data_IF_885820207482
#
_entry.id   IF_885820207482
#
_cell.length_a   1.000
_cell.length_b   1.000
_cell.length_c   1.000
_cell.angle_alpha   90.00
_cell.angle_beta   90.00
_cell.angle_gamma   90.00
#
_symmetry.space_group_name_H-M   'P 1'
#
loop_
_entity.id
_entity.type
_entity.pdbx_description
1 polymer ?
#
# COMPACT_ATOMS: atom_id res chain seq x y z
N UNK A 1 -7.65 72.02 -19.18
CA UNK A 1 -8.53 71.94 -18.21
C UNK A 1 -7.81 72.08 -17.43
N UNK A 2 -6.69 71.94 -16.45
CA UNK A 2 -6.33 73.53 -15.96
C UNK A 2 -6.97 73.75 -14.68
N UNK A 3 -6.94 73.58 -13.29
CA UNK A 3 -6.87 74.14 -12.24
C UNK A 3 -8.22 74.34 -11.17
N UNK A 4 -8.01 73.87 -10.28
CA UNK A 4 -8.68 75.45 -8.86
C UNK A 4 -8.03 74.65 -7.71
N UNK A 5 -6.94 75.17 -7.13
CA UNK A 5 -6.40 75.10 -5.72
C UNK A 5 -7.07 76.25 -4.90
N UNK A 6 -7.23 76.35 -3.77
CA UNK A 6 -7.66 77.25 -2.37
C UNK A 6 -8.34 76.35 -1.53
N UNK A 7 -8.08 76.55 -0.04
CA UNK A 7 -6.62 76.98 0.92
C UNK A 7 -7.98 78.38 1.68
N UNK A 8 -7.38 77.99 3.05
CA UNK A 8 -8.07 78.58 3.94
C UNK A 8 -7.46 77.93 5.28
N UNK A 9 -6.25 78.04 5.88
CA UNK A 9 -5.66 79.62 7.03
C UNK A 9 -6.20 79.91 8.24
N UNK A 10 -5.39 79.15 9.26
CA UNK A 10 -4.97 80.08 10.42
C UNK A 10 -6.21 79.86 11.54
N UNK A 11 -5.76 79.76 12.37
CA UNK A 11 -4.96 80.48 13.54
C UNK A 11 -3.86 79.39 14.98
N UNK A 12 -3.21 79.51 15.34
CA UNK A 12 -2.31 79.57 16.62
C UNK A 12 -2.58 79.50 17.83
N UNK A 13 -2.45 78.70 18.87
CA UNK A 13 -2.08 79.11 20.31
C UNK A 13 -0.96 78.31 20.81
N UNK A 14 0.31 78.79 21.22
CA UNK A 14 1.29 77.57 21.75
C UNK A 14 1.11 78.34 23.19
N UNK A 15 1.18 77.26 24.17
CA UNK A 15 1.02 77.75 25.66
C UNK A 15 1.95 76.30 25.81
N UNK A 16 3.14 76.14 26.31
CA UNK A 16 4.04 75.24 26.85
C UNK A 16 3.84 74.62 28.43
N UNK A 17 3.62 73.74 28.56
CA UNK A 17 3.62 72.96 30.06
C UNK A 17 4.77 71.79 30.15
N UNK A 18 6.20 72.13 30.56
CA UNK A 18 7.68 71.18 31.17
C UNK A 18 7.45 69.90 31.66
N UNK A 19 7.79 69.09 30.95
CA UNK A 19 8.98 68.64 32.19
C UNK A 19 9.54 67.17 31.34
N UNK A 20 10.39 66.30 31.83
CA UNK A 20 12.05 65.65 31.56
C UNK A 20 12.80 65.32 30.06
N UNK A 21 13.33 66.06 29.93
CA UNK A 21 14.30 65.21 28.55
C UNK A 21 14.92 64.02 29.79
N UNK A 22 14.64 62.44 29.71
CA UNK A 22 15.40 61.48 30.28
C UNK A 22 15.89 60.85 28.78
N UNK A 23 17.12 60.37 28.12
CA UNK A 23 18.05 59.65 27.26
C UNK A 23 17.76 58.15 27.61
N UNK A 24 16.56 57.49 26.96
CA UNK A 24 16.91 56.15 27.30
C UNK A 24 17.44 55.21 26.33
N UNK A 25 19.06 54.56 26.60
CA UNK A 25 19.13 53.55 25.99
C UNK A 25 18.10 52.62 25.70
N UNK A 26 18.75 51.53 24.00
CA UNK A 26 17.97 50.61 23.58
C UNK A 26 17.85 49.62 24.88
N UNK A 27 16.50 49.20 24.88
CA UNK A 27 16.07 48.17 25.27
C UNK A 27 16.40 46.89 24.93
N UNK A 28 17.20 46.05 24.94
CA UNK A 28 17.53 44.28 25.03
C UNK A 28 15.83 44.18 25.45
N UNK A 29 14.96 43.20 23.99
CA UNK A 29 13.96 42.78 24.31
C UNK A 29 14.08 41.47 25.44
N UNK A 30 13.78 41.34 26.13
CA UNK A 30 13.97 40.22 27.37
C UNK A 30 12.84 38.97 26.34
N UNK A 31 13.55 37.96 25.72
CA UNK A 31 12.56 36.53 25.47
C UNK A 31 11.46 36.22 27.07
N UNK A 32 10.18 36.26 26.65
CA UNK A 32 9.39 35.47 27.40
C UNK A 32 9.51 34.24 27.88
N UNK A 33 9.32 33.75 28.66
CA UNK A 33 9.82 32.36 29.23
C UNK A 33 8.62 31.80 29.00
N UNK A 34 9.58 30.67 28.04
CA UNK A 34 8.64 29.90 27.32
C UNK A 34 7.55 28.74 28.45
N UNK A 35 6.53 29.20 28.00
CA UNK A 35 4.79 27.77 29.39
C UNK A 35 5.16 27.01 28.33
N UNK A 36 6.11 26.10 29.01
CA UNK A 36 5.96 24.01 29.26
C UNK A 36 5.74 23.86 27.05
N UNK A 37 6.81 24.32 26.47
CA UNK A 37 6.61 23.42 25.22
C UNK A 37 6.96 21.53 25.98
N UNK A 38 5.73 20.63 25.90
CA UNK A 38 6.06 19.30 25.84
C UNK A 38 7.05 18.79 24.92
N UNK A 39 7.80 18.26 25.44
CA UNK A 39 8.84 17.76 25.15
C UNK A 39 8.57 17.26 23.50
N UNK A 40 9.76 17.58 22.81
CA UNK A 40 9.50 16.64 21.37
C UNK A 40 9.16 15.65 21.57
N UNK A 41 8.15 15.25 20.10
CA UNK A 41 7.57 14.27 20.01
C UNK A 41 8.75 13.26 19.52
N UNK A 42 8.23 12.34 20.41
CA UNK A 42 9.24 10.74 19.63
C UNK A 42 9.29 10.74 18.31
N UNK A 43 10.26 11.11 17.42
CA UNK A 43 10.56 10.35 16.02
C UNK A 43 9.08 10.15 15.55
N UNK A 44 8.30 11.17 14.79
CA UNK A 44 7.13 10.67 14.21
C UNK A 44 7.31 10.44 13.20
N UNK A 45 6.51 9.24 13.20
CA UNK A 45 6.67 8.36 12.10
C UNK A 45 6.45 9.09 10.79
N UNK A 46 7.32 8.05 9.52
CA UNK A 46 6.73 8.81 8.21
C UNK A 46 5.19 8.50 8.06
N UNK A 47 4.14 9.47 7.72
CA UNK A 47 3.07 9.20 7.00
C UNK A 47 2.08 9.20 7.83
N UNK A 48 1.04 9.17 7.93
CA UNK A 48 -0.23 9.24 8.32
C UNK A 48 -1.73 8.98 7.69
N UNK A 49 -2.60 8.43 9.09
CA UNK A 49 -3.75 8.47 8.42
C UNK A 49 -4.83 8.86 9.45
N UNK A 50 -5.95 9.57 8.17
CA UNK A 50 -7.18 10.49 8.62
C UNK A 50 -8.09 9.46 8.77
N UNK A 51 -8.85 9.07 9.37
CA UNK A 51 -10.06 8.52 9.70
C UNK A 51 -11.37 9.56 10.10
N UNK A 52 -12.11 9.62 8.72
CA UNK A 52 -13.31 10.77 8.94
C UNK A 52 -14.61 9.94 8.84
N UNK A 53 -15.50 10.02 9.86
CA UNK A 53 -16.90 9.22 9.65
C UNK A 53 -17.97 9.93 8.76
N UNK A 54 -18.41 8.68 7.91
CA UNK A 54 -19.27 9.37 6.60
C UNK A 54 -21.31 9.40 7.47
N UNK A 55 -21.54 10.75 7.00
CA UNK A 55 -22.77 10.77 7.37
C UNK A 55 -23.58 10.98 6.46
N UNK A 56 -25.26 10.81 6.37
CA UNK A 56 -26.33 11.39 5.57
C UNK A 56 -26.07 12.28 5.00
N UNK A 57 -26.15 12.57 3.55
CA UNK A 57 -25.96 13.59 2.72
C UNK A 57 -27.20 13.88 2.41
N UNK A 58 -27.47 15.05 2.75
CA UNK A 58 -28.92 15.57 2.44
C UNK A 58 -29.62 15.78 3.57
N UNK A 59 -29.79 16.32 4.55
CA UNK A 59 -30.47 16.16 5.85
C UNK A 59 -30.76 17.52 5.93
N UNK A 60 -31.28 18.29 4.59
CA UNK A 60 -31.41 19.68 4.83
C UNK A 60 -32.66 20.21 4.06
N UNK A 61 -34.10 19.32 4.53
CA UNK A 61 -35.73 20.25 4.28
C UNK A 61 -35.85 19.56 4.79
N UNK A 62 -37.05 20.01 5.70
CA UNK A 62 -38.13 19.64 6.14
C UNK A 62 -39.43 19.06 5.46
N UNK A 63 -39.08 18.22 4.90
CA UNK A 63 -39.88 17.16 4.36
C UNK A 63 -40.91 16.25 4.85
N UNK A 64 -42.31 16.95 5.50
CA UNK A 64 -43.43 15.98 6.60
C UNK A 64 -43.53 15.43 5.32
N UNK A 65 -43.45 13.72 5.81
CA UNK A 65 -43.99 12.39 5.06
C UNK A 65 -43.12 11.39 4.16
N UNK A 66 -41.98 11.69 4.66
CA UNK A 66 -41.22 10.32 4.29
C UNK A 66 -40.46 9.50 5.57
N UNK A 67 -40.71 8.23 5.70
CA UNK A 67 -39.88 7.35 6.81
C UNK A 67 -38.35 7.83 7.22
N UNK A 68 -38.31 7.67 8.45
CA UNK A 68 -36.99 8.40 9.11
C UNK A 68 -35.59 7.17 8.82
N UNK A 69 -36.16 6.48 7.71
CA UNK A 69 -35.51 5.07 7.99
C UNK A 69 -34.50 4.59 7.10
N UNK A 70 -33.71 5.28 6.02
CA UNK A 70 -32.84 5.48 5.11
C UNK A 70 -32.15 6.11 4.36
N UNK A 71 -31.18 6.66 5.19
CA UNK A 71 -30.15 7.51 4.28
C UNK A 71 -29.79 6.90 3.19
N UNK A 72 -29.90 6.44 2.12
CA UNK A 72 -29.74 5.98 0.79
C UNK A 72 -28.32 6.70 0.31
N UNK A 73 -27.80 7.66 0.61
CA UNK A 73 -26.63 8.49 0.60
C UNK A 73 -25.85 8.67 2.26
N UNK A 74 -24.80 8.19 2.27
CA UNK A 74 -23.40 8.49 2.98
C UNK A 74 -22.45 9.18 2.50
N UNK A 75 -21.90 10.03 3.06
CA UNK A 75 -20.52 10.70 2.68
C UNK A 75 -20.17 12.14 3.08
N UNK A 76 -19.36 12.87 2.75
CA UNK A 76 -18.64 14.04 3.02
C UNK A 76 -18.80 15.11 1.72
N UNK A 77 -19.20 16.10 2.40
CA UNK A 77 -19.43 17.34 1.24
C UNK A 77 -18.05 17.66 1.07
N UNK A 78 -17.32 18.22 -0.13
CA UNK A 78 -16.34 19.23 -0.48
C UNK A 78 -15.59 19.56 1.35
N UNK A 79 -14.60 19.62 1.10
CA UNK A 79 -13.91 20.04 2.55
C UNK A 79 -12.24 19.91 2.49
N UNK A 80 -11.34 21.02 3.13
CA UNK A 80 -9.62 21.13 3.41
C UNK A 80 -9.50 19.54 3.84
N UNK A 81 -8.53 18.97 4.22
CA UNK A 81 -7.91 17.76 4.91
C UNK A 81 -6.68 18.05 4.95
N UNK A 82 -5.82 17.07 6.09
CA UNK A 82 -4.80 17.13 5.66
C UNK A 82 -4.45 16.43 4.45
N UNK A 83 -2.80 16.62 4.08
CA UNK A 83 -2.56 16.12 3.24
C UNK A 83 -2.40 14.62 3.04
N UNK A 84 -2.87 14.13 1.46
CA UNK A 84 -2.87 12.29 1.70
C UNK A 84 -2.64 12.27 0.09
N UNK A 85 -2.08 10.96 -0.06
CA UNK A 85 -2.45 9.88 -1.46
C UNK A 85 -3.00 9.31 -1.73
N UNK A 86 -3.64 8.83 -0.42
CA UNK A 86 -4.60 7.54 -1.25
C UNK A 86 -5.70 7.44 -0.34
N UNK A 87 -6.69 7.24 -1.08
CA UNK A 87 -8.35 6.78 -0.21
C UNK A 87 -8.75 5.67 -0.07
N UNK A 88 -9.49 5.09 0.90
CA UNK A 88 -10.44 4.43 1.01
C UNK A 88 -11.70 3.84 1.51
N UNK A 89 -12.58 3.13 1.86
CA UNK A 89 -13.53 2.90 2.50
C UNK A 89 -13.59 2.19 3.73
N UNK A 90 -13.64 2.43 4.78
CA UNK A 90 -13.66 1.14 6.36
C UNK A 90 -15.23 1.14 6.50
N UNK A 91 -15.91 0.17 7.31
CA UNK A 91 -16.86 -0.24 7.93
C UNK A 91 -16.31 -1.27 9.26
N UNK A 92 -17.37 -1.21 10.49
CA UNK A 92 -17.26 -1.71 11.37
C UNK A 92 -16.89 -3.72 11.68
N UNK A 93 -17.97 -3.98 10.47
CA UNK A 93 -18.09 -5.53 10.20
C UNK A 93 -17.59 -5.84 9.30
N UNK A 94 -16.78 -6.51 9.16
CA UNK A 94 -15.92 -7.32 8.08
C UNK A 94 -16.58 -8.49 7.11
N UNK A 95 -17.36 -8.54 7.96
CA UNK A 95 -18.43 -9.73 7.52
C UNK A 95 -19.55 -9.33 6.81
N UNK A 96 -19.48 -7.96 7.15
CA UNK A 96 -20.65 -7.80 6.04
C UNK A 96 -20.77 -6.89 5.26
N UNK A 97 -21.18 -7.35 3.45
CA UNK A 97 -20.32 -6.31 2.71
C UNK A 97 -21.05 -5.43 2.04
N UNK A 98 -20.68 -4.72 1.34
CA UNK A 98 -20.74 -3.11 1.23
C UNK A 98 -22.05 -3.65 -0.35
N UNK A 99 -23.16 -3.68 -0.48
CA UNK A 99 -24.22 -3.18 -1.53
C UNK A 99 -23.81 -1.63 -1.80
N UNK A 100 -23.22 -1.24 -2.56
CA UNK A 100 -23.33 0.13 -3.68
C UNK A 100 -22.43 0.40 -4.23
N UNK A 101 -22.37 1.62 -4.39
CA UNK A 101 -21.58 2.37 -5.13
C UNK A 101 -20.71 3.40 -4.67
N UNK A 102 -19.29 3.54 -4.22
CA UNK A 102 -18.67 4.61 -3.54
C UNK A 102 -17.84 5.22 -4.86
N UNK A 103 -18.20 6.46 -4.31
CA UNK A 103 -17.28 7.73 -5.66
C UNK A 103 -16.76 8.50 -4.90
N UNK A 104 -15.45 8.96 -5.35
CA UNK A 104 -14.54 10.03 -4.29
C UNK A 104 -14.07 10.94 -5.48
N UNK A 105 -14.03 12.18 -5.14
CA UNK A 105 -13.28 13.02 -5.72
C UNK A 105 -12.39 14.17 -4.93
N UNK A 106 -11.06 14.11 -5.35
CA UNK A 106 -9.81 14.70 -4.35
C UNK A 106 -9.46 16.38 -5.22
N UNK A 107 -8.77 16.87 -4.35
CA UNK A 107 -8.42 18.51 -4.77
C UNK A 107 -7.03 17.91 -5.13
N UNK A 108 -6.29 17.98 -6.08
CA UNK A 108 -4.78 18.16 -6.26
C UNK A 108 -3.70 19.10 -5.48
N UNK A 109 -3.12 18.73 -4.41
CA UNK A 109 -2.12 19.87 -3.65
C UNK A 109 -1.63 20.98 -4.67
N UNK A 110 -1.17 19.99 -5.84
CA UNK A 110 -0.24 21.48 -6.58
C UNK A 110 -1.03 22.89 -7.34
N UNK A 111 -2.03 21.82 -7.61
CA UNK A 111 -2.29 22.86 -8.31
C UNK A 111 -4.07 23.76 -7.92
N UNK A 112 -4.75 23.11 -6.93
CA UNK A 112 -6.10 23.03 -6.53
C UNK A 112 -6.98 22.44 -7.15
N UNK A 113 -6.79 21.83 -8.48
CA UNK A 113 -7.77 21.21 -9.07
C UNK A 113 -8.65 19.96 -8.59
N UNK A 114 -9.64 19.71 -9.16
CA UNK A 114 -10.60 19.03 -8.61
C UNK A 114 -10.86 17.94 -9.46
N UNK A 115 -10.64 16.52 -9.57
CA UNK A 115 -10.86 15.35 -10.43
C UNK A 115 -12.21 15.38 -10.82
N UNK A 116 -12.36 14.58 -11.60
CA UNK A 116 -13.78 14.07 -11.89
C UNK A 116 -14.27 12.86 -11.00
N UNK A 117 -15.60 12.51 -10.62
CA UNK A 117 -16.11 11.72 -9.72
C UNK A 117 -15.15 9.76 -10.16
N UNK A 118 -14.59 9.37 -9.30
CA UNK A 118 -13.91 8.07 -9.37
C UNK A 118 -14.69 7.13 -8.56
N UNK A 119 -14.75 5.83 -9.38
CA UNK A 119 -15.49 5.19 -8.50
C UNK A 119 -14.19 4.11 -7.63
N UNK A 120 -14.85 3.82 -6.52
CA UNK A 120 -13.54 3.23 -5.59
C UNK A 120 -13.93 1.97 -5.80
N UNK A 121 -13.82 0.98 -5.90
CA UNK A 121 -13.73 -0.89 -5.74
C UNK A 121 -14.68 -1.32 -4.74
N UNK A 122 -15.44 -1.70 -4.28
CA UNK A 122 -16.13 -2.24 -2.95
C UNK A 122 -15.60 -3.33 -3.09
N UNK A 123 -15.24 -4.56 -3.98
CA UNK A 123 -15.71 -5.76 -3.45
C UNK A 123 -14.04 -6.25 -3.25
N UNK A 124 -13.70 -6.03 -1.83
CA UNK A 124 -12.44 -6.29 -1.18
C UNK A 124 -12.33 -7.37 0.11
N UNK A 125 -13.53 -8.18 -0.02
CA UNK A 125 -13.84 -8.80 1.28
C UNK A 125 -12.98 -10.42 0.35
N UNK A 126 -12.66 -10.77 -0.29
CA UNK A 126 -11.55 -11.78 -1.12
C UNK A 126 -10.38 -11.53 -0.65
N UNK A 127 -9.89 -10.65 0.35
CA UNK A 127 -8.38 -10.21 1.04
C UNK A 127 -8.73 -10.62 2.30
N UNK A 128 -7.76 -10.90 3.03
CA UNK A 128 -7.43 -11.02 4.39
C UNK A 128 -7.36 -12.40 4.99
N UNK A 129 -7.56 -12.50 6.28
CA UNK A 129 -7.11 -13.34 6.65
C UNK A 129 -8.02 -14.84 6.59
N UNK A 130 -7.48 -16.24 6.67
CA UNK A 130 -8.27 -16.91 6.62
C UNK A 130 -8.93 -17.21 7.51
N UNK A 131 -10.12 -17.54 7.59
CA UNK A 131 -11.54 -18.24 8.51
C UNK A 131 -10.86 -18.95 9.64
N UNK A 132 -10.64 -18.71 10.84
CA UNK A 132 -10.52 -19.70 11.97
C UNK A 132 -8.85 -19.67 12.26
N UNK A 133 -8.26 -18.91 11.62
CA UNK A 133 -6.82 -18.87 12.10
C UNK A 133 -6.22 -17.58 12.87
N UNK A 134 -5.52 -17.81 13.64
CA UNK A 134 -4.73 -16.87 14.87
C UNK A 134 -4.80 -15.48 14.11
N UNK A 135 -4.54 -15.13 13.13
CA UNK A 135 -3.94 -13.86 12.90
C UNK A 135 -5.54 -12.89 12.32
N UNK A 136 -6.80 -14.22 12.33
CA UNK A 136 -8.15 -13.21 12.06
C UNK A 136 -8.59 -13.22 13.38
N UNK A 137 -8.28 -13.52 14.59
CA UNK A 137 -8.77 -13.79 15.61
C UNK A 137 -8.05 -12.36 16.71
N UNK A 138 -7.08 -12.03 16.14
CA UNK A 138 -5.99 -11.02 17.37
C UNK A 138 -6.07 -9.39 17.34
N UNK A 139 -6.90 -8.76 15.93
CA UNK A 139 -7.25 -7.46 15.94
C UNK A 139 -8.56 -7.20 15.62
N UNK A 140 -8.69 -6.49 15.94
CA UNK A 140 -10.44 -5.98 15.49
C UNK A 140 -10.36 -5.11 14.06
N UNK A 141 -10.23 -6.05 13.03
CA UNK A 141 -10.46 -6.19 11.59
C UNK A 141 -11.34 -5.44 11.35
N UNK A 142 -11.66 -4.80 9.73
CA UNK A 142 -12.94 -4.01 9.62
C UNK A 142 -12.96 -4.60 8.07
N UNK A 143 -14.54 -3.86 7.46
CA UNK A 143 -14.74 -4.47 6.29
C UNK A 143 -14.16 -2.72 5.52
N UNK A 144 -13.09 -3.56 4.48
CA UNK A 144 -13.11 -2.49 3.59
C UNK A 144 -13.01 -2.61 2.55
N UNK A 145 -13.06 -1.52 1.56
CA UNK A 145 -13.07 -1.31 0.03
C UNK A 145 -11.74 -1.47 -0.16
N UNK A 146 -11.22 -1.44 -1.65
CA UNK A 146 -9.79 -1.76 -2.77
C UNK A 146 -9.55 -0.39 -1.89
N UNK A 147 -7.85 0.26 -1.95
CA UNK A 147 -7.63 1.39 -1.76
C UNK A 147 -7.30 1.85 -3.51
N UNK A 148 -7.57 3.53 -3.54
CA UNK A 148 -7.21 3.90 -4.64
C UNK A 148 -6.35 5.13 -4.24
N UNK A 149 -5.48 5.14 -5.51
CA UNK A 149 -4.06 6.14 -5.58
C UNK A 149 -4.84 7.56 -6.22
N UNK A 150 -4.71 8.43 -5.40
CA UNK A 150 -5.01 9.77 -5.67
C UNK A 150 -4.13 10.84 -6.46
N UNK A 151 -2.76 10.58 -6.26
CA UNK A 151 -1.78 11.55 -5.96
C UNK A 151 -2.23 12.74 -4.90
N UNK A 152 -0.82 13.22 -4.57
CA UNK A 152 -0.85 14.43 -3.39
C UNK A 152 -2.23 15.38 -3.46
N UNK A 153 -2.83 14.98 -2.40
CA UNK A 153 -4.13 15.53 -2.67
C UNK A 153 -4.79 16.58 -1.03
N UNK A 154 -4.87 17.53 -1.08
CA UNK A 154 -5.02 18.23 0.15
C UNK A 154 -7.06 18.58 0.49
N UNK A 155 -7.67 18.14 -0.72
CA UNK A 155 -9.34 18.59 -0.24
C UNK A 155 -10.05 16.94 -0.32
N UNK A 156 -10.86 16.70 -0.36
CA UNK A 156 -11.91 15.31 -0.63
C UNK A 156 -13.51 15.60 -0.43
N UNK A 157 -14.33 15.30 -1.60
CA UNK A 157 -15.40 14.80 -1.61
C UNK A 157 -15.49 13.14 -1.61
N UNK A 158 -16.66 12.51 -1.14
CA UNK A 158 -17.33 11.32 -1.17
C UNK A 158 -18.46 11.13 -0.73
N UNK A 159 -18.61 10.31 -1.39
CA UNK A 159 -20.67 9.04 -0.98
C UNK A 159 -20.26 8.29 -1.34
N UNK A 160 -21.22 7.79 -0.72
CA UNK A 160 -21.31 5.98 -0.91
C UNK A 160 -23.20 5.75 -0.71
N UNK A 161 -23.13 5.25 -2.16
CA UNK A 161 -25.15 5.02 -2.47
C UNK A 161 -25.53 3.66 -2.13
N UNK A 162 -26.26 3.04 -1.53
CA UNK A 162 -26.82 2.07 -1.44
C UNK A 162 -27.39 1.68 -2.92
N UNK A 163 -27.56 0.19 -3.33
CA UNK A 163 -28.29 -0.55 -4.64
C UNK A 163 -29.56 -0.15 -4.56
N UNK A 164 -30.04 0.61 -5.42
CA UNK A 164 -31.61 0.66 -5.05
C UNK A 164 -32.06 -0.50 -5.88
N UNK A 165 -33.49 -0.92 -5.19
CA UNK A 165 -34.34 -2.21 -5.25
C UNK A 165 -35.21 -2.81 -4.66
N UNK A 166 -35.95 -3.37 -4.81
CA UNK A 166 -36.68 -4.15 -4.03
C UNK A 166 -36.32 -4.92 -3.12
N UNK A 167 -36.09 -4.50 -1.74
CA UNK A 167 -35.14 -5.31 -0.58
C UNK A 167 -34.03 -4.35 -0.53
N UNK A 168 -33.93 -2.77 -0.94
CA UNK A 168 -32.81 -2.16 -0.59
C UNK A 168 -31.79 -3.00 0.96
N UNK A 169 -30.84 -3.37 1.01
CA UNK A 169 -29.64 -3.82 1.79
C UNK A 169 -29.31 -2.23 1.95
N UNK A 170 -29.22 -2.12 3.94
CA UNK A 170 -28.50 -0.92 4.18
C UNK A 170 -27.67 -0.83 4.05
N UNK A 171 -26.98 0.01 3.95
CA UNK A 171 -25.06 0.28 4.27
C UNK A 171 -24.68 -0.32 4.92
N UNK A 172 -23.92 -1.14 5.04
CA UNK A 172 -22.89 -1.30 6.40
C UNK A 172 -22.47 -0.04 7.56
N UNK A 173 -22.66 -0.41 9.14
CA UNK A 173 -23.00 0.39 10.59
C UNK A 173 -20.95 1.01 10.42
N UNK A 174 -20.79 1.92 10.67
CA UNK A 174 -19.29 2.62 11.22
C UNK A 174 -18.55 2.77 9.58
N UNK A 175 -19.64 3.39 8.37
CA UNK A 175 -18.52 3.94 7.63
C UNK A 175 -17.69 4.55 7.73
N UNK A 176 -16.65 4.84 7.15
CA UNK A 176 -15.39 6.13 7.25
C UNK A 176 -14.50 5.89 6.27
N UNK A 177 -14.32 6.85 5.81
CA UNK A 177 -13.62 7.73 4.95
C UNK A 177 -11.61 7.43 5.23
N UNK A 178 -10.92 6.65 4.83
CA UNK A 178 -9.38 6.72 5.29
C UNK A 178 -8.88 7.14 4.36
N UNK A 179 -8.19 8.47 4.77
CA UNK A 179 -6.97 9.03 3.69
C UNK A 179 -5.63 8.95 4.22
N UNK A 180 -4.63 8.44 3.30
CA UNK A 180 -3.87 8.26 3.75
C UNK A 180 -2.82 8.58 2.92
N UNK A 181 -1.47 9.26 4.33
CA UNK A 181 -0.59 9.67 3.59
C UNK A 181 1.03 8.84 3.80
N UNK A 182 1.66 8.61 2.61
CA UNK A 182 2.43 7.73 2.66
C UNK A 182 4.19 8.31 3.54
N UNK A 183 4.13 9.36 3.35
CA UNK A 183 4.69 9.79 4.45
C UNK A 183 6.23 10.21 3.00
N UNK A 184 7.28 11.08 3.31
CA UNK A 184 7.85 10.97 2.72
C UNK A 184 8.83 9.99 2.14
N UNK A 185 9.22 9.94 0.78
CA UNK A 185 10.27 8.64 0.51
C UNK A 185 11.61 8.55 0.83
N UNK A 186 12.24 7.61 1.45
CA UNK A 186 13.51 7.72 1.85
C UNK A 186 14.53 8.44 1.06
N UNK A 187 15.80 9.13 1.16
CA UNK A 187 16.60 9.63 0.32
C UNK A 187 16.94 8.68 -0.54
N UNK A 188 16.69 8.64 -1.76
CA UNK A 188 17.58 7.31 -2.57
C UNK A 188 19.05 7.82 -2.23
N UNK A 189 19.68 6.96 -2.16
CA UNK A 189 21.79 7.23 -2.37
C UNK A 189 21.60 7.87 -3.73
N UNK A 190 22.28 8.68 -3.61
CA UNK A 190 22.91 9.42 -4.82
C UNK A 190 23.78 8.75 -5.51
N UNK A 191 23.83 7.56 -6.80
CA UNK A 191 24.48 7.25 -7.30
C UNK A 191 25.12 8.16 -8.64
N UNK A 192 25.81 9.11 -8.89
CA UNK A 192 27.17 9.51 -9.36
C UNK A 192 28.05 9.88 -8.97
N UNK A 193 29.20 8.58 -8.86
CA UNK A 193 30.66 8.45 -8.69
C UNK A 193 31.43 9.75 -9.26
N UNK A 194 30.97 10.58 -8.18
CA UNK A 194 32.46 12.02 -8.62
C UNK A 194 33.26 11.58 -7.57
N UNK A 195 34.36 11.90 -8.21
CA UNK A 195 35.83 11.30 -7.35
C UNK A 195 35.92 11.92 -6.12
N UNK A 196 36.14 10.85 -5.04
CA UNK A 196 36.38 11.42 -3.16
C UNK A 196 37.07 12.68 -3.52
N UNK A 197 36.99 13.80 -2.62
CA UNK A 197 37.70 14.39 -1.64
C UNK A 197 37.91 13.46 -0.65
N UNK A 198 39.29 13.05 -0.53
CA UNK A 198 39.94 12.55 1.11
C UNK A 198 39.60 13.51 1.91
N UNK A 199 39.26 12.29 3.29
CA UNK A 199 38.59 13.12 4.30
C UNK A 199 37.24 13.69 4.43
N UNK A 200 36.34 12.51 4.56
CA UNK A 200 34.94 12.42 5.21
C UNK A 200 34.96 11.59 6.18
N UNK A 201 34.50 11.51 7.21
CA UNK A 201 34.36 10.84 8.47
C UNK A 201 32.98 9.91 7.70
N UNK A 202 33.58 8.70 7.44
CA UNK A 202 32.01 7.52 7.25
C UNK A 202 30.80 8.16 8.41
N UNK A 203 29.95 8.89 7.83
CA UNK A 203 28.95 8.70 9.06
C UNK A 203 28.35 6.85 9.72
N UNK A 204 28.39 6.90 10.83
CA UNK A 204 27.57 5.27 11.31
C UNK A 204 27.21 5.01 10.24
N UNK A 205 26.88 3.63 10.12
CA UNK A 205 25.66 2.90 9.75
C UNK A 205 24.38 3.43 10.77
N UNK A 206 23.37 3.68 9.76
CA UNK A 206 22.16 3.72 10.05
C UNK A 206 22.11 2.41 11.09
N UNK A 207 21.65 2.74 12.63
CA UNK A 207 21.17 1.23 13.25
C UNK A 207 20.08 0.77 13.08
N UNK A 208 19.90 -0.02 12.54
CA UNK A 208 18.21 -0.51 12.12
C UNK A 208 17.67 -0.52 13.90
N UNK A 209 16.32 -0.48 13.10
CA UNK A 209 15.48 -1.06 14.54
C UNK A 209 15.44 -2.07 14.91
N UNK A 210 15.17 -2.84 16.12
CA UNK A 210 14.73 -3.87 16.15
C UNK A 210 13.40 -4.92 14.92
N UNK A 211 13.04 -3.94 14.69
CA UNK A 211 11.55 -4.67 13.55
C UNK A 211 12.30 -4.98 12.01
N UNK A 212 13.14 -3.38 12.04
CA UNK A 212 13.97 -3.49 10.86
C UNK A 212 14.93 -4.88 10.70
N UNK A 213 15.67 -4.96 11.87
CA UNK A 213 16.81 -6.06 11.52
C UNK A 213 16.00 -7.52 11.33
N UNK A 214 15.09 -7.50 12.29
CA UNK A 214 14.13 -8.89 11.89
C UNK A 214 13.37 -9.09 10.60
N UNK A 215 12.82 -7.75 9.79
CA UNK A 215 12.39 -8.06 8.43
C UNK A 215 13.95 -8.30 7.65
N UNK A 216 14.69 -7.67 7.64
CA UNK A 216 16.10 -7.95 6.93
C UNK A 216 16.87 -9.39 7.49
N UNK A 217 16.58 -9.70 8.59
CA UNK A 217 17.58 -10.68 8.66
C UNK A 217 17.17 -12.04 8.37
N UNK A 218 15.63 -12.07 7.96
CA UNK A 218 15.33 -13.14 7.25
C UNK A 218 15.44 -13.48 5.67
N UNK A 219 16.36 -12.08 5.39
CA UNK A 219 17.01 -12.06 3.86
C UNK A 219 18.71 -12.00 4.17
N UNK A 220 19.29 -12.24 4.77
CA UNK A 220 20.45 -12.52 5.02
C UNK A 220 21.28 -13.15 4.32
N UNK A 221 20.87 -14.55 4.12
CA UNK A 221 21.80 -15.30 3.10
C UNK A 221 21.78 -14.76 1.97
N UNK A 222 20.63 -14.01 1.20
CA UNK A 222 20.56 -13.39 0.02
C UNK A 222 20.94 -11.38 -0.27
N UNK A 223 21.13 -10.89 0.72
CA UNK A 223 21.45 -9.30 0.98
C UNK A 223 22.04 -9.11 2.64
N UNK A 224 23.08 -8.26 2.41
CA UNK A 224 23.06 -7.86 3.84
C UNK A 224 22.55 -7.18 4.57
N UNK A 225 21.92 -7.31 6.11
CA UNK A 225 21.27 -6.02 6.50
C UNK A 225 20.96 -5.00 6.60
N UNK A 226 19.79 -4.16 6.27
CA UNK A 226 19.50 -2.94 5.55
C UNK A 226 19.71 -2.80 4.02
N UNK A 227 20.09 -3.81 2.98
CA UNK A 227 19.91 -3.49 1.77
C UNK A 227 18.62 -3.05 1.38
N UNK A 228 18.53 -1.95 0.25
CA UNK A 228 17.37 -1.52 -0.14
C UNK A 228 17.02 -2.19 -1.52
N UNK A 229 18.05 -3.39 -1.87
CA UNK A 229 17.43 -4.43 -2.98
C UNK A 229 18.64 -5.55 -2.79
N UNK A 230 17.60 -6.32 -3.08
CA UNK A 230 17.97 -8.51 -3.17
C UNK A 230 18.90 -8.11 -4.37
N UNK A 231 19.86 -8.20 -5.05
CA UNK A 231 20.74 -8.38 -6.11
C UNK A 231 19.65 -9.15 -7.15
N UNK A 232 19.73 -9.05 -8.63
CA UNK A 232 19.36 -10.41 -9.26
C UNK A 232 20.52 -11.11 -9.28
N UNK A 233 20.18 -12.42 -9.46
CA UNK A 233 21.26 -13.71 -9.59
C UNK A 233 21.04 -14.74 -10.68
N UNK A 234 21.85 -15.17 -10.99
CA UNK A 234 21.68 -16.03 -12.35
C UNK A 234 21.38 -17.89 -12.18
N UNK A 235 21.47 -18.46 -12.67
CA UNK A 235 20.83 -19.61 -11.91
C UNK A 235 22.29 -20.84 -11.23
N UNK A 236 23.36 -20.45 -11.52
CA UNK A 236 24.33 -20.63 -10.71
C UNK A 236 24.22 -20.28 -9.72
N UNK A 237 24.57 -19.11 -9.53
CA UNK A 237 24.56 -18.65 -8.12
C UNK A 237 23.33 -19.00 -7.29
N UNK A 238 21.93 -18.79 -7.73
CA UNK A 238 20.79 -19.07 -7.19
C UNK A 238 21.16 -20.85 -6.75
N UNK A 239 21.65 -21.47 -7.52
CA UNK A 239 21.98 -23.05 -7.06
C UNK A 239 23.12 -23.53 -5.67
N UNK A 240 24.11 -22.35 -5.35
CA UNK A 240 25.14 -22.25 -5.00
C UNK A 240 24.28 -21.71 -2.96
N UNK A 241 23.14 -21.00 -3.68
CA UNK A 241 22.63 -20.16 -2.68
C UNK A 241 21.86 -21.42 -1.88
N UNK A 242 21.46 -22.40 -2.37
CA UNK A 242 20.10 -23.33 -2.16
C UNK A 242 20.99 -24.64 -1.86
N UNK A 243 22.21 -24.91 -2.40
CA UNK A 243 23.00 -25.85 -1.56
C UNK A 243 23.38 -25.71 0.05
N UNK A 244 22.90 -26.70 0.77
CA UNK A 244 22.94 -27.04 2.27
C UNK A 244 24.71 -27.17 2.06
N UNK A 245 25.81 -26.27 2.65
CA UNK A 245 26.72 -26.35 3.06
C UNK A 245 27.67 -27.76 3.51
N UNK A 246 26.79 -29.05 3.77
CA UNK A 246 27.37 -29.82 3.85
C UNK A 246 26.43 -31.07 3.31
N UNK A 247 26.63 -31.86 2.40
CA UNK A 247 25.60 -33.01 1.65
C UNK A 247 27.01 -33.43 1.06
N UNK A 248 27.30 -35.02 1.02
CA UNK A 248 28.37 -35.75 0.82
C UNK A 248 28.31 -36.18 -1.00
N UNK A 249 29.17 -36.74 -1.77
CA UNK A 249 28.81 -36.28 -3.50
C UNK A 249 27.89 -37.59 -3.44
N UNK A 250 26.65 -37.12 -4.20
CA UNK A 250 25.71 -38.29 -4.46
C UNK A 250 25.35 -38.27 -6.10
N UNK A 251 25.90 -39.02 -7.13
CA UNK A 251 25.43 -39.23 -8.48
C UNK A 251 24.57 -37.76 -9.16
N UNK A 252 24.94 -37.54 -10.44
CA UNK A 252 24.43 -36.75 -10.82
C UNK A 252 23.54 -35.95 -10.99
N UNK A 253 23.03 -35.03 -10.04
CA UNK A 253 21.59 -34.60 -9.92
C UNK A 253 21.06 -33.82 -10.89
N UNK A 254 19.55 -34.01 -11.47
CA UNK A 254 19.35 -33.62 -13.00
C UNK A 254 19.21 -31.95 -12.16
N UNK A 255 20.09 -30.90 -12.99
CA UNK A 255 19.69 -29.67 -12.73
C UNK A 255 18.31 -28.94 -12.23
N UNK A 256 18.25 -28.76 -11.20
CA UNK A 256 17.22 -28.27 -10.30
C UNK A 256 16.28 -26.94 -10.87
N UNK A 257 15.06 -27.09 -11.70
CA UNK A 257 14.56 -26.16 -12.63
C UNK A 257 14.28 -24.59 -11.87
N UNK A 258 15.49 -24.30 -11.41
CA UNK A 258 15.05 -22.77 -10.60
C UNK A 258 15.52 -21.71 -11.58
N UNK A 259 14.39 -21.03 -12.05
CA UNK A 259 14.78 -19.76 -12.88
C UNK A 259 15.70 -18.75 -12.12
N UNK A 260 16.69 -17.69 -13.24
CA UNK A 260 17.11 -17.06 -12.12
C UNK A 260 16.20 -15.79 -11.54
N UNK A 261 16.82 -15.54 -10.50
CA UNK A 261 16.68 -14.38 -9.52
C UNK A 261 16.29 -13.32 -9.82
N UNK A 262 15.31 -12.77 -9.85
CA UNK A 262 15.12 -11.58 -10.69
C UNK A 262 15.66 -10.26 -9.52
N UNK A 263 15.92 -9.08 -9.61
CA UNK A 263 16.09 -7.95 -8.82
C UNK A 263 14.62 -8.08 -7.96
N UNK A 264 15.07 -7.94 -6.65
CA UNK A 264 13.81 -7.38 -5.79
C UNK A 264 14.11 -6.20 -4.51
N UNK A 265 13.42 -5.19 -4.66
CA UNK A 265 13.14 -3.95 -4.24
C UNK A 265 13.26 -4.12 -2.33
N UNK A 266 13.77 -4.25 -1.78
CA UNK A 266 13.69 -4.85 -0.24
C UNK A 266 12.42 -4.17 0.44
N UNK A 267 11.62 -4.44 1.66
CA UNK A 267 11.12 -3.72 2.07
C UNK A 267 11.99 -2.64 2.84
N UNK A 268 12.88 -2.34 3.46
CA UNK A 268 14.17 -1.30 2.96
C UNK A 268 13.67 -0.40 2.35
N UNK A 269 13.94 -0.59 1.08
CA UNK A 269 14.07 -0.39 0.20
C UNK A 269 12.91 0.60 -0.33
N UNK A 270 11.60 0.27 -0.46
CA UNK A 270 10.45 0.87 -0.81
C UNK A 270 9.97 1.48 0.41
N UNK A 271 10.97 1.80 1.80
CA UNK A 271 10.66 2.33 2.69
C UNK A 271 9.37 1.87 3.81
N UNK A 272 9.13 1.21 3.96
CA UNK A 272 8.71 -0.10 4.87
C UNK A 272 8.59 0.25 6.09
N UNK A 273 7.49 0.66 7.00
CA UNK A 273 7.64 1.34 8.65
C UNK A 273 7.43 -0.25 9.50
N UNK A 274 8.31 -1.14 9.69
CA UNK A 274 8.30 -2.09 10.38
C UNK A 274 7.92 -1.93 11.67
N UNK A 275 7.62 -1.13 12.32
CA UNK A 275 6.90 -0.76 13.28
C UNK A 275 5.20 -1.07 13.54
N UNK A 276 4.55 -0.81 12.48
CA UNK A 276 3.32 -0.75 12.16
C UNK A 276 2.82 -2.44 11.96
N UNK A 277 3.40 -3.14 11.33
CA UNK A 277 3.39 -4.77 11.26
C UNK A 277 3.35 -5.07 12.82
N UNK A 278 2.51 -6.52 12.74
CA UNK A 278 2.76 -7.64 13.92
C UNK A 278 4.28 -7.67 13.76
N UNK A 279 4.36 -8.51 15.03
CA UNK A 279 6.03 -9.24 15.06
C UNK A 279 5.45 -11.12 15.16
N UNK A 280 6.55 -11.75 14.54
CA UNK A 280 6.73 -12.89 13.80
C UNK A 280 5.88 -13.40 12.73
N UNK A 281 6.76 -13.92 12.68
CA UNK A 281 6.20 -14.43 10.68
C UNK A 281 5.60 -15.90 10.34
N UNK A 282 4.58 -15.90 10.01
CA UNK A 282 4.29 -17.22 9.52
C UNK A 282 4.07 -17.75 8.15
N UNK A 283 4.85 -19.08 8.64
CA UNK A 283 5.40 -19.88 7.08
C UNK A 283 3.93 -21.20 7.23
N UNK A 284 4.27 -21.25 5.81
CA UNK A 284 3.25 -22.54 4.88
C UNK A 284 4.44 -23.50 5.14
N UNK A 285 4.28 -25.05 4.62
CA UNK A 285 4.91 -25.95 4.26
C UNK A 285 6.13 -25.66 3.34
N UNK A 286 4.96 -25.11 2.21
CA UNK A 286 5.84 -24.99 0.29
C UNK A 286 5.15 -24.06 -0.36
N UNK A 287 5.36 -23.60 -1.52
CA UNK A 287 4.27 -22.65 -2.16
C UNK A 287 4.41 -23.64 -3.60
N UNK A 288 2.92 -23.83 -3.87
CA UNK A 288 2.36 -24.52 -4.96
C UNK A 288 1.82 -24.04 -6.05
N UNK A 289 0.78 -22.46 -5.64
CA UNK A 289 0.39 -22.02 -6.58
C UNK A 289 0.97 -20.29 -6.10
N UNK A 290 1.24 -19.31 -7.32
CA UNK A 290 1.47 -18.14 -7.12
C UNK A 290 -0.43 -17.97 -7.60
N UNK A 291 -1.13 -17.19 -6.70
CA UNK A 291 -2.05 -16.12 -7.26
C UNK A 291 -1.81 -14.56 -7.85
N UNK A 292 -2.37 -14.51 -9.00
CA UNK A 292 -1.64 -12.72 -9.49
C UNK A 292 -3.28 -11.78 -9.10
N UNK A 293 -2.65 -10.61 -8.98
CA UNK A 293 -3.87 -9.75 -8.15
C UNK A 293 -3.55 -8.77 -8.91
N UNK A 294 -4.44 -7.66 -9.16
CA UNK A 294 -4.41 -6.08 -9.34
C UNK A 294 -4.41 -5.60 -7.87
N UNK A 295 -3.93 -4.38 -7.69
CA UNK A 295 -4.21 -3.76 -6.52
C UNK A 295 -5.47 -2.72 -6.72
N UNK A 296 -5.91 -2.63 -7.86
CA UNK A 296 -7.01 -1.59 -8.32
C UNK A 296 -7.30 -0.10 -7.93
N UNK A 297 -6.05 0.20 -7.35
CA UNK A 297 -5.61 1.31 -6.75
C UNK A 297 -5.35 2.71 -8.31
N UNK A 298 -6.01 2.02 -9.37
CA UNK A 298 -5.69 3.11 -10.21
C UNK A 298 -4.16 3.06 -11.07
N UNK A 299 -4.03 3.35 -12.15
CA UNK A 299 -3.03 3.49 -12.96
C UNK A 299 -1.93 4.95 -12.77
N UNK A 300 -2.49 5.66 -12.42
CA UNK A 300 -2.23 7.20 -12.89
C UNK A 300 -0.92 7.50 -12.03
N UNK A 301 -0.03 7.11 -11.14
CA UNK A 301 0.75 6.79 -10.53
C UNK A 301 1.83 6.59 -11.66
N UNK A 302 3.30 7.64 -11.36
CA UNK A 302 4.57 7.46 -11.65
C UNK A 302 5.91 6.50 -10.99
N UNK A 303 6.32 5.99 -12.00
CA UNK A 303 7.69 4.83 -11.37
C UNK A 303 7.87 4.83 -10.04
N UNK A 304 8.46 6.60 -10.23
CA UNK A 304 9.12 6.51 -9.31
C UNK A 304 8.03 6.84 -7.74
N UNK A 305 6.52 7.04 -7.79
CA UNK A 305 5.79 6.96 -7.06
C UNK A 305 5.28 5.55 -6.36
N UNK A 306 6.01 4.42 -6.85
CA UNK A 306 5.98 3.21 -6.88
C UNK A 306 5.93 2.64 -5.24
N UNK A 307 7.33 3.11 -4.69
CA UNK A 307 7.58 3.29 -3.70
C UNK A 307 6.06 3.54 -2.15
N UNK A 308 5.84 4.79 -2.95
CA UNK A 308 4.54 5.78 -2.42
C UNK A 308 3.44 4.85 -1.93
N UNK A 309 3.15 4.30 -3.50
CA UNK A 309 1.99 3.84 -3.34
C UNK A 309 2.06 2.12 -2.74
N UNK A 310 2.67 1.55 -2.87
CA UNK A 310 3.16 0.31 -1.59
C UNK A 310 3.03 0.93 -0.18
N UNK A 311 3.71 1.64 0.02
CA UNK A 311 3.36 2.43 1.72
C UNK A 311 2.27 2.78 2.30
N UNK A 312 1.49 3.35 1.46
CA UNK A 312 0.20 3.63 1.01
C UNK A 312 -1.05 2.45 1.60
N UNK A 313 -0.31 1.50 0.60
CA UNK A 313 -1.46 0.36 0.52
C UNK A 313 -1.22 -0.51 1.83
N UNK A 314 0.24 -0.59 2.32
CA UNK A 314 0.86 -1.50 3.76
C UNK A 314 0.10 -0.34 4.89
N UNK A 315 -0.11 0.67 4.83
CA UNK A 315 -0.80 1.62 6.01
C UNK A 315 -2.02 1.15 5.82
N UNK A 316 -2.90 1.13 4.67
CA UNK A 316 -4.11 1.27 5.15
C UNK A 316 -4.94 -0.15 5.06
N UNK A 317 -3.53 -1.36 5.08
CA UNK A 317 -4.44 -2.53 5.14
C UNK A 317 -3.85 -2.89 6.63
N UNK A 318 -2.89 -2.50 7.35
CA UNK A 318 -2.72 -2.32 8.96
C UNK A 318 -3.56 -1.73 9.52
N UNK A 319 -3.34 -0.21 9.37
CA UNK A 319 -4.10 0.65 9.86
C UNK A 319 -5.55 1.23 10.01
N UNK A 320 -5.96 1.03 9.00
CA UNK A 320 -7.27 1.05 8.57
C UNK A 320 -8.06 -0.36 8.22
N UNK A 321 -7.49 -1.33 7.59
CA UNK A 321 -8.38 -2.90 7.81
C UNK A 321 -8.11 -3.54 9.05
N UNK A 322 -7.42 -3.37 9.77
CA UNK A 322 -6.46 -4.12 10.94
C UNK A 322 -5.56 -5.23 10.19
N UNK A 323 -5.30 -5.48 9.55
CA UNK A 323 -4.78 -6.56 8.98
C UNK A 323 -2.87 -6.94 10.07
N UNK A 324 -2.47 -7.62 9.86
CA UNK A 324 -0.71 -7.92 10.42
C UNK A 324 0.31 -7.09 9.55
N UNK A 325 -0.07 -7.42 8.21
CA UNK A 325 1.12 -6.62 7.17
C UNK A 325 0.57 -6.61 6.44
N UNK A 326 1.45 -6.15 5.17
CA UNK A 326 1.05 -6.07 4.06
C UNK A 326 0.15 -7.61 3.34
N UNK A 327 -1.10 -7.64 2.49
CA UNK A 327 -1.31 -8.67 2.44
C UNK A 327 -0.68 -9.64 1.27
N UNK A 328 -0.12 -9.38 0.43
CA UNK A 328 0.56 -10.09 -0.63
C UNK A 328 2.10 -10.26 -0.57
N UNK A 329 2.53 -11.14 -0.54
CA UNK A 329 3.91 -11.46 -0.70
C UNK A 329 4.85 -10.54 -1.74
N UNK A 330 4.54 -10.24 -2.51
CA UNK A 330 4.84 -9.64 -3.85
C UNK A 330 3.81 -8.43 -4.29
N UNK A 331 4.88 -7.19 -4.20
CA UNK A 331 4.17 -6.04 -5.72
C UNK A 331 4.94 -5.95 -6.73
N UNK A 332 4.12 -5.89 -7.45
CA UNK A 332 4.94 -5.34 -9.09
C UNK A 332 4.04 -4.11 -9.68
N UNK A 333 5.38 -3.29 -10.23
CA UNK A 333 5.04 -2.17 -10.53
C UNK A 333 4.67 -1.77 -11.84
N UNK A 334 3.79 -1.15 -12.93
CA UNK A 334 4.06 -0.85 -14.02
C UNK A 334 5.06 -1.08 -14.96
N UNK A 335 6.53 -1.28 -14.03
CA UNK A 335 7.94 -0.35 -15.10
C UNK A 335 8.41 -1.64 -14.70
N UNK A 336 7.84 -2.72 -14.10
CA UNK A 336 8.62 -4.02 -14.00
C UNK A 336 9.26 -4.48 -13.20
N UNK A 337 9.08 -3.56 -11.96
CA UNK A 337 10.04 -3.38 -10.46
C UNK A 337 9.25 -4.32 -9.59
N UNK A 338 10.26 -5.01 -8.87
CA UNK A 338 9.33 -6.12 -8.48
C UNK A 338 9.84 -6.16 -6.58
N UNK A 339 8.77 -5.86 -5.88
CA UNK A 339 8.82 -5.30 -4.55
C UNK A 339 8.64 -6.57 -3.48
N UNK A 340 9.34 -6.96 -2.50
CA UNK A 340 8.77 -7.16 -1.40
C UNK A 340 7.69 -6.98 -0.41
N UNK A 341 6.50 -7.65 -0.47
CA UNK A 341 5.62 -7.62 0.06
C UNK A 341 5.34 -7.82 1.43
N UNK A 342 4.90 -8.91 2.29
CA UNK A 342 4.49 -9.53 2.99
C UNK A 342 6.05 -9.68 3.95
N UNK A 343 6.13 -8.76 5.33
CA UNK A 343 7.80 -9.40 5.53
C UNK A 343 7.62 -11.13 6.20
N UNK A 344 9.20 -11.68 6.10
CA UNK A 344 9.16 -13.10 6.73
C UNK A 344 9.97 -13.54 5.66
N UNK A 345 10.71 -12.76 4.77
CA UNK A 345 11.86 -13.38 3.66
C UNK A 345 11.54 -13.79 2.14
N UNK A 346 12.04 -13.25 1.10
CA UNK A 346 11.74 -13.65 -0.14
C UNK A 346 11.75 -14.24 -0.65
N UNK A 347 12.57 -15.53 -0.05
CA UNK A 347 12.65 -16.98 -0.20
C UNK A 347 11.77 -17.80 0.25
N UNK A 348 11.48 -17.75 1.39
CA UNK A 348 10.71 -18.82 2.37
C UNK A 348 9.34 -18.45 2.50
N UNK A 349 8.77 -19.32 2.20
CA UNK A 349 6.92 -19.62 2.34
C UNK A 349 5.90 -18.95 3.44
N UNK A 350 6.52 -17.78 3.21
CA UNK A 350 5.40 -16.97 4.32
C UNK A 350 3.99 -16.85 4.19
N UNK A 351 3.07 -17.23 4.76
CA UNK A 351 1.72 -17.49 4.50
C UNK A 351 1.21 -15.52 4.08
N UNK A 352 0.85 -15.32 3.19
CA UNK A 352 -0.19 -14.27 2.87
C UNK A 352 -1.73 -13.84 3.28
N UNK A 353 -1.64 -12.95 3.10
CA UNK A 353 -3.23 -12.76 3.57
C UNK A 353 -4.03 -12.45 2.01
N UNK A 354 -3.66 -12.53 0.69
CA UNK A 354 -4.10 -12.26 -0.62
C UNK A 354 -5.46 -12.87 -1.17
N UNK A 355 -5.73 -14.37 -0.55
CA UNK A 355 -6.80 -14.60 -1.55
C UNK A 355 -7.22 -15.64 -0.15
N UNK A 356 -8.54 -15.32 0.45
CA UNK A 356 -9.63 -15.52 1.09
C UNK A 356 -9.35 -17.23 0.73
N UNK A 357 -9.15 -18.17 1.71
CA UNK A 357 -9.57 -19.94 1.88
C UNK A 357 -8.02 -20.50 1.05
N UNK A 358 -7.34 -19.28 0.63
CA UNK A 358 -6.31 -20.16 -0.32
C UNK A 358 -4.59 -19.53 -0.07
N UNK A 359 -4.61 -18.85 1.11
CA UNK A 359 -3.89 -17.86 1.70
C UNK A 359 -2.59 -19.37 2.50
N UNK A 360 -2.88 -20.25 2.30
CA UNK A 360 -1.76 -21.54 2.92
C UNK A 360 -1.24 -22.14 1.61
N UNK A 361 0.28 -22.55 1.54
CA UNK A 361 0.74 -23.26 0.61
C UNK A 361 0.50 -22.41 -0.64
N UNK A 362 0.57 -20.93 -0.75
CA UNK A 362 0.43 -19.83 -2.22
C UNK A 362 1.11 -18.95 -1.62
N UNK A 363 1.44 -18.26 -2.60
CA UNK A 363 1.55 -16.57 -2.72
C UNK A 363 1.14 -15.96 -3.57
N UNK A 364 0.93 -14.73 -2.72
CA UNK A 364 -0.13 -13.94 -3.78
C UNK A 364 0.73 -12.56 -4.59
N UNK A 365 1.04 -12.48 -5.63
CA UNK A 365 1.49 -11.17 -6.33
C UNK A 365 0.61 -10.36 -6.74
N UNK A 366 0.95 -8.98 -6.11
CA UNK A 366 -0.21 -7.87 -6.27
C UNK A 366 0.46 -6.65 -7.47
N UNK A 367 0.20 -6.44 -8.87
CA UNK A 367 0.12 -5.94 -9.83
C UNK A 367 -0.37 -4.56 -9.11
N UNK A 368 0.51 -3.61 -9.17
CA UNK A 368 -0.12 -2.20 -8.85
C UNK A 368 -0.69 -1.57 -10.20
N UNK A 369 -2.10 -0.87 -10.20
CA UNK A 369 -2.87 -0.71 -10.70
C UNK A 369 -4.19 -0.84 -10.85
N UNK A 370 -5.16 -0.82 -11.84
CA UNK A 370 -6.50 -1.57 -12.68
C UNK A 370 -6.23 -2.25 -13.90
N UNK A 371 -6.15 -3.10 -13.96
CA UNK A 371 -6.10 -4.28 -15.15
C UNK A 371 -7.49 -4.57 -15.96
N UNK A 372 -8.81 -4.18 -15.52
CA UNK A 372 -9.96 -4.55 -16.02
C UNK A 372 -10.32 -4.17 -17.45
N UNK A 373 -10.14 -3.20 -17.89
CA UNK A 373 -10.14 -2.52 -19.57
C UNK A 373 -8.52 -2.17 -19.62
N UNK A 374 -7.38 -1.99 -18.72
CA UNK A 374 -6.49 -1.33 -19.43
C UNK A 374 -5.20 -2.69 -19.57
N UNK A 375 -4.61 -2.47 -20.60
CA UNK A 375 -3.59 -3.83 -20.64
C UNK A 375 -2.69 -3.42 -19.90
N UNK A 376 -2.19 -4.46 -19.26
CA UNK A 376 -0.73 -4.34 -18.25
C UNK A 376 0.43 -3.98 -19.13
N UNK A 377 1.51 -3.38 -19.09
CA UNK A 377 2.65 -3.34 -20.05
C UNK A 377 3.71 -4.28 -19.91
N UNK A 378 4.09 -4.64 -20.89
CA UNK A 378 5.22 -6.13 -21.05
C UNK A 378 6.18 -6.52 -19.96
N UNK A 379 6.64 -4.87 -19.55
CA UNK A 379 7.29 -5.20 -18.24
C UNK A 379 6.56 -5.83 -17.12
N UNK A 380 5.21 -5.55 -16.36
CA UNK A 380 4.29 -6.49 -15.66
C UNK A 380 4.61 -8.04 -16.24
N UNK A 381 4.39 -7.97 -17.37
CA UNK A 381 4.44 -9.95 -17.27
C UNK A 381 5.91 -10.68 -17.38
N UNK A 382 6.67 -9.63 -17.58
CA UNK A 382 7.77 -10.37 -17.51
C UNK A 382 8.41 -10.09 -16.42
N UNK A 383 8.14 -9.23 -15.55
CA UNK A 383 8.06 -8.95 -14.33
C UNK A 383 7.50 -10.49 -13.26
N UNK A 384 6.29 -10.62 -13.29
CA UNK A 384 5.54 -11.79 -13.19
C UNK A 384 6.11 -13.10 -13.56
N UNK A 385 6.54 -13.20 -14.51
CA UNK A 385 6.92 -14.46 -15.03
C UNK A 385 8.35 -14.62 -14.75
N UNK A 386 9.79 -13.99 -14.38
CA UNK A 386 10.64 -13.97 -13.60
C UNK A 386 10.41 -14.20 -12.17
N UNK A 387 9.47 -13.81 -11.64
CA UNK A 387 9.37 -13.96 -10.32
C UNK A 387 8.94 -15.45 -9.49
N UNK A 388 7.73 -15.88 -10.15
CA UNK A 388 7.59 -16.80 -10.52
C UNK A 388 8.05 -18.27 -10.95
N UNK A 389 8.94 -17.98 -11.52
CA UNK A 389 9.71 -18.68 -12.46
C UNK A 389 11.19 -19.20 -11.03
N UNK A 390 11.59 -18.13 -10.37
CA UNK A 390 12.48 -18.41 -9.60
C UNK A 390 11.81 -19.15 -8.25
N UNK A 391 11.28 -18.30 -7.88
CA UNK A 391 10.34 -18.82 -6.48
C UNK A 391 8.97 -19.76 -6.52
N UNK A 392 8.69 -20.03 -7.57
CA UNK A 392 8.22 -21.53 -7.78
C UNK A 392 9.26 -22.77 -8.07
N UNK A 393 10.73 -22.53 -8.92
CA UNK A 393 11.67 -23.21 -8.54
C UNK A 393 12.13 -23.89 -7.38
N UNK A 394 12.33 -22.58 -6.49
CA UNK A 394 12.79 -22.59 -5.35
C UNK A 394 11.82 -24.25 -4.43
N UNK A 395 10.48 -24.32 -4.69
CA UNK A 395 9.67 -25.46 -4.44
C UNK A 395 9.19 -26.60 -4.99
N UNK A 396 10.33 -26.48 -6.39
CA UNK A 396 10.36 -27.63 -7.45
C UNK A 396 9.07 -27.47 -8.39
N UNK A 397 7.94 -26.26 -8.60
CA UNK A 397 7.05 -26.17 -9.01
C UNK A 397 6.95 -25.92 -10.28
N UNK A 398 6.21 -26.68 -11.20
CA UNK A 398 6.42 -26.55 -13.20
C UNK A 398 5.64 -25.05 -13.05
N UNK A 399 5.59 -24.02 -13.79
CA UNK A 399 4.72 -22.97 -13.74
C UNK A 399 4.04 -23.37 -15.00
N UNK A 400 3.75 -24.05 -16.12
CA UNK A 400 3.19 -24.75 -16.86
C UNK A 400 1.81 -25.71 -16.55
N UNK A 401 2.15 -26.39 -15.13
CA UNK A 401 1.36 -27.48 -14.37
C UNK A 401 -0.12 -26.72 -13.62
N UNK A 402 -0.17 -27.64 -13.02
CA UNK A 402 -1.45 -27.35 -12.63
C UNK A 402 -1.51 -28.45 -10.67
N UNK A 403 -2.11 -27.28 -9.57
CA UNK A 403 -1.88 -27.84 -8.44
C UNK A 403 -3.04 -28.14 -7.67
N UNK A 404 -3.68 -28.72 -6.40
CA UNK A 404 -4.16 -28.82 -5.84
C UNK A 404 -4.13 -28.15 -4.36
N UNK A 405 -5.04 -27.43 -4.31
CA UNK A 405 -5.18 -26.30 -2.91
C UNK A 405 -6.27 -27.29 -2.42
N UNK A 406 -6.45 -26.74 -0.56
CA UNK A 406 -7.56 -27.19 -0.15
C UNK A 406 -8.07 -26.05 0.79
N UNK A 407 -9.50 -25.92 0.11
CA UNK A 407 -9.96 -24.40 0.82
C UNK A 407 -10.49 -24.22 2.00
N UNK A 408 -9.78 -22.98 2.33
CA UNK A 408 -10.03 -22.45 3.82
C UNK A 408 -11.57 -22.40 4.21
N UNK A 409 -12.35 -22.10 2.82
CA UNK A 409 -13.73 -21.71 3.11
C UNK A 409 -13.40 -19.85 2.09
N UNK A 410 -14.50 -19.67 1.97
CA UNK A 410 -14.75 -18.18 0.94
C UNK A 410 -16.07 -18.43 0.51
N UNK A 411 -16.55 -17.32 -0.51
CA UNK A 411 -17.35 -17.09 -0.78
C UNK A 411 -17.99 -17.66 -2.35
N UNK A 412 -16.86 -18.65 -2.94
CA UNK A 412 -16.78 -19.47 -4.05
C UNK A 412 -16.24 -20.99 -3.84
N UNK A 413 -15.87 -21.19 -2.64
CA UNK A 413 -15.18 -22.83 -2.31
C UNK A 413 -15.63 -23.30 -1.10
N UNK A 414 -16.34 -24.03 -0.51
CA UNK A 414 -16.15 -24.62 0.86
C UNK A 414 -15.18 -24.95 1.65
N UNK A 415 -15.25 -24.44 2.61
CA UNK A 415 -14.16 -25.00 3.39
C UNK A 415 -13.88 -26.68 3.26
N UNK A 416 -12.39 -27.18 3.24
CA UNK A 416 -12.63 -28.69 3.15
C UNK A 416 -12.27 -29.16 1.71
N UNK A 417 -12.84 -28.48 0.89
CA UNK A 417 -13.12 -28.40 -0.62
C UNK A 417 -11.83 -28.73 -1.24
N UNK A 418 -11.52 -29.89 -1.66
CA UNK A 418 -10.31 -29.94 -3.11
C UNK A 418 -10.12 -29.23 -4.28
N UNK A 419 -9.43 -28.11 -5.01
CA UNK A 419 -9.83 -27.14 -5.76
C UNK A 419 -8.19 -27.41 -6.38
N UNK A 420 -8.39 -27.63 -7.97
CA UNK A 420 -7.55 -27.70 -8.98
C UNK A 420 -7.40 -26.53 -9.99
N UNK A 421 -5.85 -26.15 -9.55
CA UNK A 421 -5.46 -24.43 -10.11
C UNK A 421 -4.38 -24.43 -10.84
N UNK A 422 -4.05 -23.92 -12.21
CA UNK A 422 -2.87 -23.56 -12.44
C UNK A 422 -1.80 -23.37 -11.20
N UNK A 423 -0.60 -23.34 -12.13
CA UNK A 423 0.23 -23.15 -10.75
C UNK A 423 0.67 -21.41 -10.70
N UNK A 424 0.35 -20.77 -11.98
CA UNK A 424 -0.04 -19.30 -11.74
C UNK A 424 -1.29 -19.05 -12.33
N UNK A 425 -1.99 -18.45 -11.05
CA UNK A 425 -3.41 -18.19 -11.28
C UNK A 425 -3.95 -17.05 -10.94
N UNK A 426 -5.10 -16.39 -11.51
CA UNK A 426 -5.74 -15.40 -10.95
C UNK A 426 -6.58 -15.49 -9.16
N UNK A 427 -6.53 -13.99 -8.94
CA UNK A 427 -7.76 -14.35 -7.95
C UNK A 427 -8.48 -14.52 -7.88
N UNK A 428 -9.34 -14.67 -9.14
CA UNK A 428 -11.21 -14.73 -9.44
C UNK A 428 -10.82 -16.48 -9.48
N UNK A 429 -10.09 -17.14 -9.94
CA UNK A 429 -10.00 -18.79 -9.94
C UNK A 429 -10.06 -19.21 -8.74
N UNK A 430 -9.81 -18.71 -7.56
CA UNK A 430 -9.90 -18.86 -6.18
C UNK A 430 -10.82 -18.27 -5.10
N UNK A 431 -11.53 -16.95 -5.47
CA UNK A 431 -12.54 -16.39 -4.97
C UNK A 431 -13.68 -15.59 -6.10
N UNK A 432 -14.75 -15.10 -6.24
CA UNK A 432 -15.41 -14.61 -7.08
C UNK A 432 -15.30 -13.19 -6.54
N UNK A 433 -14.32 -12.87 -7.67
CA UNK A 433 -13.96 -11.48 -7.66
C UNK A 433 -13.69 -11.01 -8.93
N UNK A 434 -13.55 -9.61 -9.58
CA UNK A 434 -12.76 -9.39 -10.60
C UNK A 434 -11.66 -9.29 -10.64
N UNK A 435 -10.91 -9.42 -9.85
CA UNK A 435 -9.07 -9.63 -9.60
C UNK A 435 -8.60 -10.47 -10.00
N UNK A 436 -8.06 -10.50 -11.33
CA UNK A 436 -6.57 -9.50 -11.37
C UNK A 436 -7.24 -8.58 -12.53
N UNK A 437 -8.54 -8.39 -12.94
CA UNK A 437 -8.86 -8.19 -14.11
C UNK A 437 -8.71 -8.50 -15.38
N UNK A 438 -9.82 -8.52 -16.09
CA UNK A 438 -10.04 -8.79 -17.43
C UNK A 438 -8.36 -8.95 -18.29
N UNK A 439 -8.05 -7.79 -18.32
CA UNK A 439 -6.45 -7.67 -19.46
C UNK A 439 -5.59 -8.44 -18.90
N UNK A 440 -5.19 -8.39 -17.35
CA UNK A 440 -3.99 -8.75 -16.96
C UNK A 440 -4.48 -10.82 -17.00
N UNK A 441 -5.48 -11.41 -16.33
CA UNK A 441 -5.90 -12.31 -16.67
C UNK A 441 -5.46 -13.12 -18.08
N UNK A 442 -6.23 -12.59 -18.72
CA UNK A 442 -5.61 -12.58 -20.11
C UNK A 442 -4.51 -12.77 -20.60
N UNK A 443 -3.42 -12.35 -19.92
CA UNK A 443 -1.88 -12.60 -19.68
C UNK A 443 -1.48 -14.17 -19.17
N UNK A 444 -2.15 -14.03 -17.97
CA UNK A 444 -1.66 -15.41 -17.21
C UNK A 444 -0.70 -16.39 -18.27
N UNK A 445 -1.40 -16.71 -19.58
CA UNK A 445 -1.23 -17.69 -20.15
C UNK A 445 0.26 -17.69 -20.32
N UNK A 446 0.47 -16.61 -21.17
CA UNK A 446 1.97 -15.88 -21.26
C UNK A 446 3.03 -15.90 -20.06
N UNK A 447 2.47 -15.61 -19.26
CA UNK A 447 3.21 -15.81 -17.42
C UNK A 447 3.68 -16.81 -17.88
N UNK A 448 2.61 -17.82 -17.69
CA UNK A 448 3.20 -19.74 -17.54
C UNK A 448 4.09 -19.71 -18.45
N UNK A 449 3.97 -19.57 -19.88
CA UNK A 449 4.79 -20.29 -20.48
C UNK A 449 5.90 -19.66 -20.23
N UNK A 450 6.04 -18.54 -20.07
CA UNK A 450 7.27 -17.76 -20.34
C UNK A 450 8.06 -17.74 -18.89
N UNK A 451 7.72 -18.10 -17.83
CA UNK A 451 8.00 -18.34 -16.41
C UNK A 451 8.59 -19.95 -16.63
N UNK A 452 7.50 -21.06 -17.18
CA UNK A 452 8.75 -22.51 -17.08
C UNK A 452 9.96 -22.17 -18.68
N UNK A 453 10.18 -21.30 -18.97
CA UNK A 453 10.99 -20.98 -20.16
C UNK A 453 12.02 -20.74 -18.89
N UNK A 454 11.80 -19.86 -18.68
CA UNK A 454 12.82 -19.41 -17.51
C UNK A 454 13.76 -20.29 -16.66
N UNK A 455 12.50 -21.41 -16.01
CA UNK A 455 13.07 -22.81 -15.37
C UNK A 455 14.13 -23.26 -16.17
N UNK A 456 13.95 -23.14 -17.82
CA UNK A 456 14.88 -23.79 -18.63
C UNK A 456 13.88 -25.47 -18.97
N UNK A 457 12.53 -25.21 -18.40
CA UNK A 457 11.64 -26.43 -18.75
C UNK A 457 11.06 -25.94 -20.17
N UNK A 458 11.27 -26.87 -21.54
CA UNK A 458 10.46 -26.98 -22.74
C UNK A 458 8.90 -27.03 -22.24
#
# INVERSE_FOLDING_TARGET
MRASLASSIAVACAAALALPVTLAAPATATARPAANALPPAQDELPGSTQSLPLRPLGASVRTFGTDPGAATEQGLPRRDVRPFSLVGVVWDDPATPLHGTVQVRTRAAADGVWSPWQDVETHNEEHGADPGTAEGATRTLRGSTAPLWVGDSDGVEIRVRAEAGAGTTPLPAGLRLELVDPGEAPEAPTGEAAPAPRTRAMAPPAVLTAAEAAASGVNSRLAPYGATAIPAANPAEVEEAVEPAAAEPAAAQKKPYIGPRPKIITRKGWGADETIREKGFVYTKTIKTAFVHHSATGNNYTCGQAPSVLRSIYRYHVKSSGWRDFGYNFAVDKCGNIYEGRAGGVAKPVRGAHTLGFNTDSMGVAVLGTFTSTNPPAAVVTAVARLTAWKLGLHGINPKGTQTLVSGGGNRYKKGQKVKFHTIAGHRDGFATECPGGRLYGKLGTARASSAKYQGRS
#
